data_IF_459029455054
#
_entry.id   IF_459029455054
#
_cell.length_a   1.000
_cell.length_b   1.000
_cell.length_c   1.000
_cell.angle_alpha   90.00
_cell.angle_beta   90.00
_cell.angle_gamma   90.00
#
_symmetry.space_group_name_H-M   'P 1'
#
loop_
_entity.id
_entity.type
_entity.pdbx_description
1 polymer ?
#
# COMPACT_ATOMS: atom_id res chain seq x y z
N UNK A 1 12.55 -49.33 19.39
CA UNK A 1 12.23 -47.66 19.37
C UNK A 1 13.13 -46.54 20.33
N UNK A 2 14.08 -46.29 18.90
CA UNK A 2 15.30 -45.38 19.03
C UNK A 2 14.70 -44.14 19.30
N UNK A 3 14.84 -43.54 20.79
CA UNK A 3 13.69 -42.09 20.93
C UNK A 3 14.97 -41.08 20.12
N UNK A 4 13.96 -40.33 19.47
CA UNK A 4 14.34 -39.22 18.50
C UNK A 4 15.62 -38.30 19.22
N UNK A 5 16.24 -37.71 19.26
CA UNK A 5 17.34 -37.35 20.36
C UNK A 5 17.64 -35.76 19.38
N UNK A 6 16.70 -35.61 18.83
CA UNK A 6 17.15 -34.36 17.66
C UNK A 6 15.74 -33.35 18.56
N UNK A 7 16.44 -31.97 18.71
CA UNK A 7 16.37 -30.92 18.97
C UNK A 7 16.08 -29.76 17.75
N UNK A 8 14.77 -29.85 17.07
CA UNK A 8 14.96 -28.98 15.65
C UNK A 8 14.03 -27.96 16.05
N UNK A 9 14.20 -26.75 15.49
CA UNK A 9 13.45 -25.50 15.61
C UNK A 9 13.81 -24.62 14.13
N UNK A 10 12.94 -23.82 13.78
CA UNK A 10 13.19 -23.07 12.88
C UNK A 10 13.04 -21.34 13.55
N UNK A 11 13.42 -20.54 12.89
CA UNK A 11 13.24 -19.12 13.39
C UNK A 11 13.15 -18.33 12.23
N UNK A 12 12.38 -17.89 11.94
CA UNK A 12 11.73 -16.62 11.26
C UNK A 12 12.56 -15.25 11.11
N UNK A 13 13.22 -15.26 10.37
CA UNK A 13 14.29 -13.72 10.46
C UNK A 13 13.95 -12.86 9.26
N UNK A 14 14.16 -11.40 9.72
CA UNK A 14 13.74 -10.28 8.23
C UNK A 14 12.62 -10.29 7.82
N UNK A 15 11.43 -10.45 8.59
CA UNK A 15 10.15 -10.57 7.85
C UNK A 15 9.34 -9.55 7.44
N UNK A 16 9.12 -8.94 5.88
CA UNK A 16 8.78 -8.09 5.78
C UNK A 16 6.91 -8.02 5.56
N UNK A 17 6.73 -7.20 6.40
CA UNK A 17 5.19 -7.12 7.02
C UNK A 17 4.15 -6.35 5.41
N UNK A 18 3.51 -6.63 4.78
CA UNK A 18 2.51 -6.12 3.85
C UNK A 18 0.87 -6.42 4.87
N UNK A 19 0.68 -5.10 5.38
CA UNK A 19 -0.80 -5.02 5.63
C UNK A 19 -1.90 -4.62 4.67
N UNK A 20 -3.02 -6.07 4.56
CA UNK A 20 -3.92 -5.63 3.72
C UNK A 20 -5.19 -5.65 4.33
N UNK A 21 -6.04 -4.97 3.73
CA UNK A 21 -7.67 -4.72 4.21
C UNK A 21 -8.21 -4.79 3.48
N UNK A 22 -9.25 -5.41 3.27
CA UNK A 22 -10.61 -5.16 2.83
C UNK A 22 -11.69 -4.78 3.29
N UNK A 23 -12.29 -3.24 3.20
CA UNK A 23 -13.23 -2.81 3.80
C UNK A 23 -14.67 -3.13 2.80
N UNK A 24 -15.45 -3.28 3.35
CA UNK A 24 -16.79 -3.81 3.11
C UNK A 24 -17.97 -2.36 2.45
N UNK A 25 -17.63 -1.73 3.75
CA UNK A 25 -19.11 -0.52 3.85
C UNK A 25 -17.91 0.68 2.88
N UNK A 26 -17.58 0.75 1.63
CA UNK A 26 -16.97 1.02 0.84
C UNK A 26 -17.47 2.26 0.09
N UNK A 27 -18.78 1.94 -0.58
CA UNK A 27 -19.34 2.56 -1.39
C UNK A 27 -19.58 3.35 -1.68
N UNK A 28 -20.38 4.64 -0.73
CA UNK A 28 -20.60 5.55 -0.74
C UNK A 28 -19.78 6.33 -0.65
N UNK A 29 -18.61 6.13 0.93
CA UNK A 29 -17.59 6.96 0.64
C UNK A 29 -16.72 6.87 -0.89
N UNK A 30 -16.60 5.97 -1.39
CA UNK A 30 -15.24 5.69 -2.43
C UNK A 30 -16.67 6.91 -3.49
N UNK A 31 -17.41 6.75 -4.13
CA UNK A 31 -18.00 7.78 -4.77
C UNK A 31 -18.03 8.73 -4.29
N UNK A 32 -18.02 9.83 -2.66
CA UNK A 32 -17.74 10.75 -2.68
C UNK A 32 -15.97 11.08 -3.03
N UNK A 33 -15.63 10.31 -2.61
CA UNK A 33 -13.94 10.23 -3.16
C UNK A 33 -13.27 10.46 -4.00
N UNK A 34 -13.94 9.73 -5.28
CA UNK A 34 -14.08 9.71 -6.25
C UNK A 34 -14.30 11.28 -6.89
N UNK A 35 -15.72 11.73 -6.55
CA UNK A 35 -16.09 13.05 -7.00
C UNK A 35 -15.36 14.37 -6.66
N UNK A 36 -14.62 14.14 -5.52
CA UNK A 36 -13.61 14.86 -4.75
C UNK A 36 -12.51 15.30 -5.53
N UNK A 37 -11.72 13.90 -6.04
CA UNK A 37 -10.66 13.55 -6.34
C UNK A 37 -10.66 13.64 -7.91
N UNK A 38 -11.92 13.23 -8.68
CA UNK A 38 -12.15 14.17 -10.28
C UNK A 38 -12.10 15.94 -10.06
N UNK A 39 -13.30 16.29 -9.31
CA UNK A 39 -12.72 17.79 -8.88
C UNK A 39 -11.57 18.43 -9.20
N UNK A 40 -10.82 17.92 -7.89
CA UNK A 40 -9.10 18.47 -7.71
C UNK A 40 -8.48 18.27 -8.93
N UNK A 41 -8.53 16.89 -9.51
CA UNK A 41 -7.69 16.83 -10.87
C UNK A 41 -7.81 17.72 -11.85
N UNK A 42 -9.20 18.18 -12.24
CA UNK A 42 -9.63 18.92 -13.42
C UNK A 42 -9.31 20.53 -13.30
N UNK A 43 -8.70 21.02 -11.65
CA UNK A 43 -8.19 22.34 -11.71
C UNK A 43 -6.77 21.96 -11.75
N UNK A 44 -5.89 21.05 -12.10
CA UNK A 44 -4.72 20.87 -12.16
C UNK A 44 -4.09 20.06 -13.68
N UNK A 45 -3.41 20.34 -14.06
CA UNK A 45 -2.67 20.14 -15.63
C UNK A 45 -2.27 18.32 -15.28
N UNK A 46 -1.57 18.65 -13.78
CA UNK A 46 -1.44 16.30 -14.04
C UNK A 46 -1.14 16.26 -11.82
N UNK A 47 -2.29 15.19 -12.09
CA UNK A 47 -2.42 15.12 -10.40
C UNK A 47 -1.40 13.43 -10.49
N UNK A 48 -0.94 12.88 -11.39
CA UNK A 48 -0.22 11.74 -10.84
C UNK A 48 1.45 11.63 -10.02
N UNK A 49 1.93 13.54 -10.09
CA UNK A 49 2.85 13.13 -9.05
C UNK A 49 3.09 14.03 -8.29
N UNK A 50 1.93 15.03 -7.78
CA UNK A 50 2.01 16.73 -6.85
C UNK A 50 2.30 16.15 -6.08
N UNK A 51 3.41 15.88 -4.92
CA UNK A 51 3.19 15.47 -3.16
C UNK A 51 3.79 16.68 -3.04
N UNK A 52 3.67 17.59 -3.53
CA UNK A 52 4.22 18.57 -2.93
C UNK A 52 3.17 19.63 -2.34
N UNK A 53 1.88 19.62 -2.65
CA UNK A 53 1.23 21.06 -1.92
C UNK A 53 -0.19 20.30 -1.51
N UNK A 54 -0.74 18.68 -0.89
CA UNK A 54 -1.68 19.06 -0.46
C UNK A 54 -1.78 17.88 0.23
N UNK A 55 -1.90 18.25 1.80
CA UNK A 55 -2.29 17.04 2.60
C UNK A 55 -3.34 16.87 2.57
N UNK A 56 -3.99 16.06 1.25
CA UNK A 56 -5.12 15.83 1.23
C UNK A 56 -5.87 15.02 2.44
N UNK A 57 -5.34 14.35 2.90
CA UNK A 57 -5.86 14.15 4.66
C UNK A 57 -6.85 14.75 5.71
N UNK A 58 -6.00 16.24 5.65
CA UNK A 58 -6.07 17.03 6.44
C UNK A 58 -6.83 18.00 5.90
N UNK A 59 -8.12 17.75 5.22
CA UNK A 59 -9.38 18.72 4.79
C UNK A 59 -10.42 17.84 5.44
N UNK A 60 -11.56 18.03 5.57
CA UNK A 60 -12.41 18.19 6.61
C UNK A 60 -14.07 17.44 5.99
N UNK A 61 -13.97 17.39 4.59
CA UNK A 61 -14.87 16.79 4.01
C UNK A 61 -14.98 15.34 4.62
N UNK A 62 -16.60 14.78 4.45
CA UNK A 62 -16.87 13.71 5.72
C UNK A 62 -15.95 12.47 4.94
N UNK A 63 -15.94 12.15 3.48
CA UNK A 63 -15.56 10.99 3.22
C UNK A 63 -13.85 10.82 3.25
N UNK A 64 -13.26 11.79 3.39
CA UNK A 64 -11.97 12.40 4.05
C UNK A 64 -11.43 11.64 5.25
N UNK A 65 -12.39 12.43 6.14
CA UNK A 65 -12.38 12.21 7.60
C UNK A 65 -12.49 10.71 7.67
N UNK A 66 -13.47 10.21 7.22
CA UNK A 66 -13.78 8.31 7.47
C UNK A 66 -12.28 7.90 6.84
N UNK A 67 -11.69 8.46 5.48
CA UNK A 67 -10.32 7.96 4.85
C UNK A 67 -9.53 7.98 6.15
N UNK A 68 -9.08 9.33 6.63
CA UNK A 68 -8.14 8.95 7.55
C UNK A 68 -8.23 8.33 8.85
N UNK A 69 -9.36 8.26 9.63
CA UNK A 69 -9.73 7.67 10.61
C UNK A 69 -9.54 5.95 10.65
N UNK A 70 -9.79 5.54 9.26
CA UNK A 70 -9.35 4.29 8.60
C UNK A 70 -8.10 3.74 8.41
N UNK A 71 -7.55 4.98 8.05
CA UNK A 71 -5.68 4.60 7.90
C UNK A 71 -5.23 4.72 8.91
N UNK A 72 -5.83 5.58 10.37
CA UNK A 72 -5.34 5.53 11.44
C UNK A 72 -5.36 4.53 12.17
N UNK A 73 -7.06 3.37 11.86
CA UNK A 73 -7.23 2.04 11.94
C UNK A 73 -5.68 1.19 11.80
N UNK A 74 -5.98 1.40 10.45
CA UNK A 74 -4.62 0.42 10.20
C UNK A 74 -3.35 0.62 10.35
N UNK A 75 -2.83 1.73 10.95
CA UNK A 75 -1.70 2.09 11.28
C UNK A 75 -1.94 1.66 12.79
N UNK A 76 -2.89 1.58 13.76
CA UNK A 76 -2.66 1.09 14.82
C UNK A 76 -2.55 -0.62 14.64
N UNK A 77 -2.77 -1.24 13.97
CA UNK A 77 -2.82 -2.76 13.40
C UNK A 77 -2.03 -2.93 13.08
N UNK A 78 -0.79 -2.34 11.97
CA UNK A 78 0.10 -2.54 12.04
C UNK A 78 1.36 -2.93 12.88
N UNK A 79 1.37 -1.79 13.56
CA UNK A 79 2.03 -1.34 15.06
C UNK A 79 1.79 -2.50 16.02
N UNK A 80 0.94 -2.77 16.17
CA UNK A 80 0.40 -3.99 17.44
C UNK A 80 1.03 -4.92 16.65
N UNK A 81 0.84 -5.42 15.77
CA UNK A 81 1.42 -6.72 14.74
C UNK A 81 2.93 -6.82 14.74
N UNK A 82 3.76 -5.75 14.44
CA UNK A 82 5.20 -5.15 14.73
C UNK A 82 5.46 -5.27 16.43
N UNK A 83 4.35 -5.48 17.21
CA UNK A 83 4.77 -5.28 19.07
C UNK A 83 5.05 -4.30 19.86
N UNK A 84 4.58 -2.92 18.62
CA UNK A 84 4.84 -1.76 18.99
C UNK A 84 3.32 -1.22 19.73
N UNK A 85 3.45 -1.17 20.81
CA UNK A 85 2.67 -1.30 21.91
C UNK A 85 2.62 0.49 22.89
N UNK A 86 3.62 1.01 22.81
CA UNK A 86 3.94 2.53 22.99
C UNK A 86 3.29 3.67 22.15
N UNK A 87 3.66 4.93 23.28
CA UNK A 87 2.90 5.67 22.73
C UNK A 87 3.60 6.29 21.29
N UNK A 88 3.52 6.53 20.33
CA UNK A 88 4.14 7.34 18.85
C UNK A 88 3.24 8.55 18.41
N UNK A 89 4.31 9.09 18.36
CA UNK A 89 4.01 10.64 16.95
C UNK A 89 3.95 10.00 16.30
N UNK A 90 2.70 10.40 15.24
CA UNK A 90 2.42 10.19 13.79
C UNK A 90 2.39 11.43 13.05
N UNK A 91 3.12 11.54 11.70
CA UNK A 91 2.67 12.46 10.83
C UNK A 91 1.99 11.69 9.56
N UNK A 92 1.21 12.12 8.67
CA UNK A 92 0.62 11.18 7.37
C UNK A 92 0.73 12.32 6.58
N UNK A 93 1.39 12.24 5.41
CA UNK A 93 1.43 12.60 4.11
C UNK A 93 0.29 12.27 3.35
N UNK A 94 -0.89 12.62 2.24
CA UNK A 94 -1.49 12.06 1.27
C UNK A 94 -1.97 12.57 0.26
N UNK A 95 -1.81 11.98 -0.76
CA UNK A 95 -2.42 12.64 -1.74
C UNK A 95 -3.05 11.49 -2.60
N UNK A 96 -4.04 12.24 -3.70
CA UNK A 96 -4.71 11.08 -4.85
C UNK A 96 -3.86 11.10 -5.70
N UNK A 97 -4.15 10.04 -6.60
CA UNK A 97 -3.68 9.90 -8.02
C UNK A 97 -4.63 9.33 -8.77
N UNK A 98 -4.92 10.02 -9.88
CA UNK A 98 -5.57 9.75 -10.94
C UNK A 98 -4.98 9.12 -12.01
N UNK A 99 -5.06 7.73 -12.51
CA UNK A 99 -4.20 7.22 -13.79
C UNK A 99 -4.94 6.60 -14.97
N UNK A 100 -4.96 7.63 -15.76
CA UNK A 100 -5.70 7.31 -17.25
C UNK A 100 -4.75 6.06 -17.77
N UNK A 101 -5.23 5.65 -19.28
CA UNK A 101 -4.63 5.06 -19.52
C UNK A 101 -3.37 4.97 -20.11
N UNK A 102 -2.50 4.12 -19.67
CA UNK A 102 -0.94 4.01 -20.14
C UNK A 102 0.00 4.47 -18.65
N UNK A 103 -0.95 5.29 -17.98
CA UNK A 103 -0.45 5.60 -16.71
C UNK A 103 0.09 4.60 -15.84
N UNK A 104 1.28 5.08 -14.89
CA UNK A 104 1.96 3.76 -14.00
C UNK A 104 3.09 4.56 -13.25
N UNK A 105 3.13 3.24 -12.34
CA UNK A 105 4.16 4.36 -11.39
C UNK A 105 5.55 3.10 -11.26
N UNK A 106 6.74 3.87 -11.73
CA UNK A 106 7.91 2.49 -12.12
C UNK A 106 8.52 2.51 -10.69
N UNK A 107 9.50 1.71 -10.48
CA UNK A 107 10.13 0.86 -9.32
C UNK A 107 10.74 1.66 -8.32
N UNK A 108 10.32 2.46 -7.18
CA UNK A 108 10.49 3.27 -6.35
C UNK A 108 10.46 2.91 -4.42
N UNK A 109 11.00 3.62 -3.45
CA UNK A 109 10.46 4.01 -2.19
C UNK A 109 10.21 5.14 -1.78
N UNK A 110 10.18 5.37 -0.49
CA UNK A 110 10.22 6.14 0.13
C UNK A 110 10.88 6.29 1.84
N UNK A 111 12.24 6.41 1.46
CA UNK A 111 12.97 6.54 2.33
C UNK A 111 13.19 7.17 3.36
N UNK A 112 12.23 8.15 3.92
CA UNK A 112 12.15 9.15 4.48
C UNK A 112 10.85 9.24 5.40
N UNK A 113 10.20 8.08 4.73
CA UNK A 113 8.88 7.20 6.40
C UNK A 113 9.19 6.34 6.87
N UNK A 114 8.26 5.54 7.64
CA UNK A 114 8.36 4.88 8.17
C UNK A 114 7.12 3.41 7.74
N UNK A 115 5.99 3.92 7.19
CA UNK A 115 5.10 3.17 6.08
C UNK A 115 4.89 4.08 5.04
N UNK A 116 4.94 3.30 3.93
CA UNK A 116 3.89 3.74 2.80
C UNK A 116 3.13 2.85 2.61
N UNK A 117 1.60 3.51 2.06
CA UNK A 117 0.42 2.35 1.79
C UNK A 117 -0.83 3.34 1.13
N UNK A 118 -1.25 2.35 0.22
CA UNK A 118 -2.25 3.38 -0.39
C UNK A 118 -4.06 2.68 -0.34
N UNK A 119 -4.61 3.38 -0.54
CA UNK A 119 -6.29 3.25 -0.32
C UNK A 119 -6.90 3.30 -2.06
N UNK A 120 -7.88 2.17 -2.48
CA UNK A 120 -8.11 1.92 -3.62
C UNK A 120 -9.74 2.24 -3.84
N UNK A 121 -9.63 3.85 -4.38
CA UNK A 121 -10.95 4.57 -4.31
C UNK A 121 -11.62 3.48 -5.55
N UNK A 122 -11.19 3.73 -7.25
CA UNK A 122 -11.60 2.99 -8.26
C UNK A 122 -10.53 2.40 -8.75
N UNK A 123 -11.23 1.31 -9.43
CA UNK A 123 -10.34 0.49 -10.47
C UNK A 123 -10.95 0.28 -11.71
N UNK A 124 -10.06 0.20 -12.86
CA UNK A 124 -10.75 -0.25 -14.17
C UNK A 124 -11.62 -1.60 -14.20
N UNK A 125 -12.68 -2.50 -14.56
CA UNK A 125 -12.70 -3.19 -15.00
C UNK A 125 -12.00 -4.05 -15.49
N UNK A 126 -11.72 -5.07 -14.64
CA UNK A 126 -10.56 -6.16 -14.77
C UNK A 126 -11.06 -7.61 -15.96
N UNK A 127 -12.27 -7.06 -16.54
CA UNK A 127 -12.61 -7.94 -17.56
C UNK A 127 -11.65 -8.35 -18.42
N UNK A 128 -10.44 -8.14 -18.64
CA UNK A 128 -9.32 -7.88 -19.39
C UNK A 128 -9.01 -9.52 -19.73
N UNK A 129 -9.47 -10.31 -20.33
CA UNK A 129 -9.64 -11.19 -20.84
C UNK A 129 -7.96 -12.34 -21.46
N UNK A 130 -6.90 -11.42 -20.96
CA UNK A 130 -6.17 -11.96 -22.16
C UNK A 130 -4.83 -11.21 -21.64
N UNK A 131 -4.57 -10.99 -19.41
CA UNK A 131 -3.23 -10.37 -19.66
C UNK A 131 -2.16 -11.76 -19.24
N UNK A 132 -1.84 -11.71 -20.18
CA UNK A 132 -0.37 -12.85 -19.78
C UNK A 132 0.17 -12.24 -18.88
N UNK A 133 0.71 -12.77 -17.64
CA UNK A 133 1.49 -12.24 -16.55
C UNK A 133 0.96 -11.06 -15.72
N UNK A 134 2.27 -10.34 -15.75
CA UNK A 134 2.49 -8.98 -14.80
C UNK A 134 1.81 -7.73 -15.09
N UNK A 135 0.66 -7.62 -16.33
CA UNK A 135 -0.46 -6.79 -16.98
C UNK A 135 -1.29 -6.41 -16.11
N UNK A 136 -1.72 -6.88 -15.31
CA UNK A 136 -3.12 -6.61 -14.23
C UNK A 136 -3.08 -4.99 -14.26
N UNK A 137 -4.00 -4.10 -14.96
CA UNK A 137 -4.25 -2.63 -14.21
C UNK A 137 -4.42 -2.42 -13.71
N UNK A 138 -4.38 -2.97 -12.22
CA UNK A 138 -4.47 -2.34 -10.85
C UNK A 138 -3.81 -2.79 -10.31
N UNK A 139 -2.64 -3.92 -10.76
CA UNK A 139 -2.05 -4.85 -9.88
C UNK A 139 -0.96 -3.60 -9.13
N UNK A 140 -0.27 -4.20 -7.68
CA UNK A 140 1.13 -3.42 -7.43
C UNK A 140 2.14 -4.42 -7.30
N UNK A 141 2.96 -4.73 -7.56
CA UNK A 141 3.83 -5.16 -7.33
C UNK A 141 5.25 -5.02 -6.48
N UNK A 142 5.83 -5.76 -5.40
CA UNK A 142 6.77 -5.48 -4.51
C UNK A 142 7.94 -6.34 -4.55
N UNK A 143 8.98 -5.81 -4.83
CA UNK A 143 10.50 -6.61 -4.95
C UNK A 143 10.78 -6.95 -3.50
N UNK A 144 11.42 -8.39 -3.47
CA UNK A 144 12.41 -8.64 -2.18
C UNK A 144 13.50 -8.19 -1.60
N UNK A 145 13.43 -7.43 -0.28
CA UNK A 145 14.28 -6.08 0.10
C UNK A 145 15.43 -6.93 0.39
N UNK A 146 15.84 -8.25 0.54
CA UNK A 146 17.11 -8.94 0.21
C UNK A 146 17.72 -8.89 -0.79
N UNK A 147 19.01 -8.24 -0.69
CA UNK A 147 19.67 -8.32 -1.71
C UNK A 147 20.55 -9.99 -2.15
N UNK A 148 20.40 -10.19 -3.17
CA UNK A 148 21.02 -11.38 -3.89
C UNK A 148 19.61 -12.76 -3.44
N UNK A 149 18.53 -12.08 -3.02
CA UNK A 149 17.44 -13.42 -2.94
C UNK A 149 17.07 -13.97 -4.23
N UNK A 150 17.67 -13.58 -5.19
CA UNK A 150 17.20 -14.85 -6.89
C UNK A 150 17.76 -15.74 -6.64
N UNK A 151 16.95 -16.56 -5.97
CA UNK A 151 17.29 -18.19 -6.03
C UNK A 151 16.67 -18.76 -7.05
N UNK A 152 17.26 -19.54 -7.61
CA UNK A 152 16.08 -20.37 -8.61
C UNK A 152 14.75 -20.85 -7.63
N UNK A 153 13.78 -20.68 -7.68
CA UNK A 153 12.94 -21.08 -6.91
C UNK A 153 12.41 -21.88 -7.14
N UNK A 154 12.31 -23.07 -6.15
CA UNK A 154 11.69 -24.51 -5.67
C UNK A 154 10.48 -23.91 -5.79
N UNK A 155 9.08 -24.17 -6.59
CA UNK A 155 7.58 -24.04 -6.33
C UNK A 155 7.40 -25.42 -5.04
N UNK A 156 6.60 -24.46 -4.31
CA UNK A 156 5.87 -23.71 -3.95
C UNK A 156 6.59 -22.62 -2.79
N UNK A 157 8.33 -22.63 -2.85
CA UNK A 157 8.50 -22.01 -2.11
C UNK A 157 8.56 -20.00 -2.22
N UNK A 158 7.41 -19.42 -1.26
CA UNK A 158 7.24 -18.48 -1.51
C UNK A 158 8.71 -17.47 -1.12
N UNK A 159 9.45 -18.36 -0.40
CA UNK A 159 9.92 -17.16 0.49
C UNK A 159 11.28 -16.95 -0.51
N UNK A 160 11.79 -18.12 -1.81
CA UNK A 160 12.50 -17.53 -2.84
C UNK A 160 11.48 -16.45 -3.58
N UNK A 161 10.46 -16.56 -4.16
CA UNK A 161 10.07 -15.04 -4.92
C UNK A 161 10.91 -14.07 -4.79
N UNK A 162 11.44 -13.40 -6.22
CA UNK A 162 11.87 -12.02 -5.92
C UNK A 162 10.52 -11.27 -5.74
N UNK A 163 9.23 -11.32 -6.19
CA UNK A 163 8.32 -10.41 -6.29
C UNK A 163 6.99 -10.52 -6.06
N UNK A 164 6.28 -9.79 -5.19
CA UNK A 164 5.03 -10.40 -4.64
C UNK A 164 4.01 -9.59 -5.22
N UNK A 165 3.23 -9.50 -5.93
CA UNK A 165 2.25 -8.88 -6.57
C UNK A 165 0.81 -8.98 -5.60
N UNK A 166 0.30 -8.42 -5.68
CA UNK A 166 -1.12 -8.23 -4.79
C UNK A 166 -1.93 -7.49 -6.47
N UNK A 167 -3.55 -7.77 -6.58
CA UNK A 167 -4.42 -7.97 -7.16
C UNK A 167 -5.50 -7.13 -6.63
N UNK A 168 -5.88 -5.47 -6.38
CA UNK A 168 -6.60 -5.20 -5.41
C UNK A 168 -7.95 -4.80 -5.94
N UNK A 169 -8.56 -4.61 -5.17
CA UNK A 169 -10.26 -4.34 -5.15
C UNK A 169 -10.46 -2.75 -4.45
N UNK A 170 -11.57 -2.16 -5.66
CA UNK A 170 -11.99 -1.42 -4.67
C UNK A 170 -12.24 -1.29 -3.04
N UNK A 171 -12.12 -0.21 -2.63
CA UNK A 171 -12.50 -1.01 -0.75
C UNK A 171 -10.67 -1.02 -0.16
N UNK A 172 -9.87 -1.70 -1.02
CA UNK A 172 -8.82 -1.92 -0.43
C UNK A 172 -7.96 -0.79 0.40
N UNK A 173 -7.33 -1.32 1.35
CA UNK A 173 -5.60 -0.69 1.60
C UNK A 173 -4.83 -1.04 2.10
N UNK A 174 -3.78 -0.91 1.49
CA UNK A 174 -2.46 -1.62 1.39
C UNK A 174 -1.36 -0.74 2.60
N UNK A 175 -1.07 -1.31 3.14
CA UNK A 175 0.53 -0.80 3.85
C UNK A 175 1.86 -1.32 4.05
N UNK A 176 2.92 -0.90 3.86
CA UNK A 176 4.44 -1.66 3.84
C UNK A 176 5.03 -0.52 4.07
N UNK A 177 6.50 -1.58 5.15
CA UNK A 177 7.33 -0.32 5.06
C UNK A 177 8.01 0.17 3.90
N UNK A 178 8.21 1.38 4.11
CA UNK A 178 8.46 2.64 3.34
C UNK A 178 9.90 2.50 2.28
N UNK A 179 10.99 1.63 3.14
CA UNK A 179 12.01 1.06 2.51
C UNK A 179 11.74 0.18 0.60
N UNK A 180 10.43 -0.45 1.13
CA UNK A 180 10.16 -1.40 0.19
C UNK A 180 10.32 -0.88 -1.18
N UNK A 181 10.96 -1.51 -2.29
CA UNK A 181 11.00 -1.32 -3.46
C UNK A 181 9.36 -1.93 -4.25
N UNK A 182 8.49 -1.08 -4.43
CA UNK A 182 7.01 -1.05 -5.06
C UNK A 182 7.14 -0.40 -6.70
N UNK A 183 6.33 -1.19 -7.10
CA UNK A 183 5.77 -0.40 -8.59
C UNK A 183 4.27 -0.84 -9.37
N UNK A 184 3.74 -0.08 -9.61
CA UNK A 184 1.94 -0.13 -10.06
C UNK A 184 2.15 -0.02 -11.49
N UNK A 185 1.50 -1.32 -12.01
CA UNK A 185 1.48 -2.11 -13.47
C UNK A 185 0.46 -0.80 -14.43
N UNK A 186 0.91 -0.18 -15.91
CA UNK A 186 0.28 0.30 -16.63
C UNK A 186 -1.01 0.56 -16.50
N UNK A 187 -2.18 1.76 -16.59
CA UNK A 187 -3.44 1.18 -16.26
C UNK A 187 -3.60 0.97 -18.22
N UNK A 188 -4.04 -0.23 -18.66
CA UNK A 188 -4.85 -0.73 -20.10
C UNK A 188 -5.74 -0.46 -20.05
N UNK A 189 -6.46 -0.01 -19.20
CA UNK A 189 -8.17 0.16 -19.50
C UNK A 189 -8.26 1.70 -20.08
N UNK A 190 -9.18 1.78 -20.53
CA UNK A 190 -9.73 3.29 -21.31
C UNK A 190 -10.58 4.04 -19.39
N UNK A 191 -10.93 2.66 -18.53
CA UNK A 191 -11.28 3.21 -17.62
C UNK A 191 -10.31 3.92 -16.45
N UNK A 192 -10.64 5.07 -15.75
CA UNK A 192 -9.86 5.59 -14.61
C UNK A 192 -9.49 4.77 -13.42
N UNK A 193 -8.35 4.49 -12.95
CA UNK A 193 -7.41 4.25 -11.72
C UNK A 193 -7.75 5.79 -10.92
N UNK A 194 -8.44 4.76 -9.50
CA UNK A 194 -8.56 6.43 -8.62
C UNK A 194 -7.83 5.84 -7.17
N UNK A 195 -6.84 6.32 -6.66
CA UNK A 195 -6.21 6.08 -5.54
C UNK A 195 -5.70 6.85 -4.70
N UNK A 196 -5.47 7.06 -3.32
CA UNK A 196 -5.04 7.71 -2.26
C UNK A 196 -3.96 7.29 -1.78
N UNK A 197 -2.48 7.68 -1.93
CA UNK A 197 -1.40 7.31 -1.66
C UNK A 197 -1.05 8.17 -0.19
N UNK A 198 -0.53 7.26 0.67
CA UNK A 198 -0.31 8.47 1.88
C UNK A 198 1.59 7.20 2.45
N UNK A 199 1.91 8.70 3.06
CA UNK A 199 3.48 8.11 3.86
C UNK A 199 3.26 8.05 5.65
N UNK A 200 3.62 7.77 6.31
CA UNK A 200 3.53 7.68 7.75
C UNK A 200 5.15 7.78 7.81
N UNK A 201 5.24 9.06 9.11
CA UNK A 201 6.09 9.57 9.55
C UNK A 201 5.88 8.86 11.11
N UNK A 202 6.96 8.15 11.66
CA UNK A 202 6.72 7.99 13.31
C UNK A 202 7.74 8.79 13.61
N UNK A 203 7.23 9.22 14.89
CA UNK A 203 8.40 10.27 15.88
C UNK A 203 8.02 9.53 16.87
N UNK A 204 9.81 9.60 17.57
CA UNK A 204 9.50 9.47 18.97
C UNK A 204 9.07 9.91 20.22
N UNK A 205 8.08 9.97 21.12
CA UNK A 205 7.51 10.24 21.73
C UNK A 205 8.20 10.60 23.40
N UNK A 206 8.40 11.60 23.77
CA UNK A 206 9.21 12.64 24.78
C UNK A 206 8.05 11.52 25.85
N UNK A 207 7.03 11.32 25.65
CA UNK A 207 5.84 10.41 27.13
C UNK A 207 6.27 9.40 27.47
N UNK A 208 7.36 8.54 26.67
CA UNK A 208 8.04 7.44 26.96
C UNK A 208 8.96 7.53 28.14
N UNK A 209 9.43 8.30 28.07
CA UNK A 209 10.88 8.59 29.27
C UNK A 209 10.05 8.49 30.48
N UNK A 210 9.55 7.11 30.68
CA UNK A 210 8.96 6.42 32.12
C UNK A 210 10.12 5.56 32.49
#
# INVERSE_FOLDING_TARGET
MTANTWNEHFTQLWTTHIFERKINAHAEHNAALSKLILALDAEKDDMTVDYKGVDFLSRQEPAIVWLRETVDEALRRYLQACSITYPIRRDVQAWPNVNRLGDYHGPHNHGWSYLSGTYYVQLPDTKVTSCQGDRHPAAITFSDPRYGAYRHSIAPDASASARHTIYPSPGTLLMWPSPLIHYVQPNHSENIRISVSFNIVLEWSNDYAG
#
